data_IF_297777421507
#
_entry.id   IF_297777421507
#
_cell.length_a   1.000
_cell.length_b   1.000
_cell.length_c   1.000
_cell.angle_alpha   90.00
_cell.angle_beta   90.00
_cell.angle_gamma   90.00
#
_symmetry.space_group_name_H-M   'P 1'
#
loop_
_entity.id
_entity.type
_entity.pdbx_description
1 polymer ?
#
# COMPACT_ATOMS: atom_id res chain seq x y z
N UNK A 1 0.20 -38.36 -24.08
CA UNK A 1 1.48 -37.72 -24.09
C UNK A 1 3.27 -38.05 -23.28
N UNK A 2 4.36 -38.40 -24.62
CA UNK A 2 4.59 -39.48 -24.59
C UNK A 2 6.32 -39.09 -23.76
N UNK A 3 6.34 -39.76 -22.62
CA UNK A 3 7.46 -39.87 -21.39
C UNK A 3 8.79 -39.62 -22.26
N UNK A 4 9.19 -39.67 -23.19
CA UNK A 4 10.49 -39.29 -24.05
C UNK A 4 10.15 -37.77 -24.35
N UNK A 5 9.31 -36.82 -24.90
CA UNK A 5 9.46 -35.52 -24.88
C UNK A 5 9.52 -34.79 -23.59
N UNK A 6 9.33 -35.26 -22.50
CA UNK A 6 9.09 -34.56 -21.12
C UNK A 6 10.75 -34.52 -20.42
N UNK A 7 11.83 -35.75 -21.34
CA UNK A 7 13.02 -35.60 -20.16
C UNK A 7 14.01 -34.83 -21.78
N UNK A 8 13.43 -34.50 -22.71
CA UNK A 8 14.54 -33.66 -23.70
C UNK A 8 14.49 -32.26 -23.31
N UNK A 9 13.08 -32.19 -22.40
CA UNK A 9 12.83 -30.64 -22.13
C UNK A 9 13.22 -30.33 -21.22
N UNK A 10 13.13 -31.18 -20.31
CA UNK A 10 14.01 -30.68 -18.86
C UNK A 10 15.58 -31.09 -19.01
N UNK A 11 16.57 -31.52 -19.73
CA UNK A 11 18.34 -31.39 -20.49
C UNK A 11 18.18 -30.17 -20.46
N UNK A 12 17.31 -29.70 -21.90
CA UNK A 12 17.99 -28.36 -22.09
C UNK A 12 17.53 -27.33 -21.39
N UNK A 13 17.03 -27.32 -20.42
CA UNK A 13 16.09 -26.53 -19.58
C UNK A 13 17.05 -26.53 -18.58
N UNK A 14 17.81 -27.55 -17.74
CA UNK A 14 18.59 -27.30 -17.16
C UNK A 14 19.80 -26.87 -17.62
N UNK A 15 20.30 -26.83 -18.59
CA UNK A 15 21.98 -27.13 -19.19
C UNK A 15 21.59 -24.91 -19.79
N UNK A 16 20.30 -24.87 -20.08
CA UNK A 16 20.83 -22.99 -20.28
C UNK A 16 20.10 -22.40 -18.58
N UNK A 17 19.65 -23.13 -17.72
CA UNK A 17 19.68 -22.64 -16.54
C UNK A 17 21.11 -22.34 -15.69
N UNK A 18 21.98 -23.23 -16.05
CA UNK A 18 22.88 -23.44 -15.31
C UNK A 18 24.22 -22.62 -16.37
N UNK A 19 23.98 -22.22 -17.61
CA UNK A 19 24.81 -20.84 -18.35
C UNK A 19 24.30 -19.54 -17.86
N UNK A 20 23.22 -19.31 -16.99
CA UNK A 20 22.87 -18.26 -16.59
C UNK A 20 23.55 -17.89 -15.24
N UNK A 21 24.17 -18.91 -14.68
CA UNK A 21 24.71 -18.81 -13.20
C UNK A 21 26.06 -18.54 -13.36
N UNK A 22 26.92 -18.56 -14.39
CA UNK A 22 28.29 -18.41 -14.70
C UNK A 22 28.30 -16.79 -14.95
N UNK A 23 27.30 -16.35 -15.37
CA UNK A 23 27.65 -14.77 -15.25
C UNK A 23 27.47 -14.32 -13.85
N UNK A 24 28.63 -12.66 -13.74
CA UNK A 24 29.15 -12.34 -12.60
C UNK A 24 27.59 -11.67 -11.94
N UNK A 25 27.16 -12.14 -10.79
CA UNK A 25 25.76 -11.09 -10.22
C UNK A 25 25.94 -9.97 -10.32
N UNK A 26 26.69 -8.90 -11.09
CA UNK A 26 26.52 -7.38 -11.36
C UNK A 26 25.85 -7.50 -13.41
N UNK A 27 25.71 -8.82 -13.64
CA UNK A 27 25.22 -9.05 -15.03
C UNK A 27 24.14 -9.39 -15.06
N UNK A 28 23.21 -10.12 -13.91
CA UNK A 28 22.33 -10.52 -13.74
C UNK A 28 21.21 -9.34 -13.26
N UNK A 29 20.51 -8.79 -14.64
CA UNK A 29 19.43 -7.52 -13.96
C UNK A 29 18.21 -8.18 -12.75
N UNK A 30 19.21 -7.37 -11.67
CA UNK A 30 18.42 -7.51 -10.31
C UNK A 30 16.59 -7.03 -10.43
N UNK A 31 15.78 -8.32 -10.32
CA UNK A 31 14.30 -8.12 -10.47
C UNK A 31 13.81 -6.96 -9.83
N UNK A 32 12.68 -6.16 -10.27
CA UNK A 32 12.08 -5.32 -9.36
C UNK A 32 11.01 -5.52 -8.26
N UNK A 33 11.42 -5.27 -6.90
CA UNK A 33 10.61 -5.25 -5.94
C UNK A 33 9.85 -4.37 -5.50
N UNK A 34 8.28 -4.13 -5.08
CA UNK A 34 8.09 -3.31 -4.50
C UNK A 34 8.11 -3.69 -2.90
N UNK A 35 8.38 -2.74 -2.08
CA UNK A 35 9.06 -2.60 -0.59
C UNK A 35 8.63 -0.64 0.26
N UNK A 36 8.94 -1.29 0.89
CA UNK A 36 8.67 -0.05 2.11
C UNK A 36 9.79 0.14 2.83
N UNK A 37 10.30 1.44 2.96
CA UNK A 37 11.56 1.62 3.84
C UNK A 37 11.18 2.89 4.76
N UNK A 38 11.30 2.52 5.70
CA UNK A 38 11.53 3.11 7.53
C UNK A 38 12.96 4.03 7.71
N UNK A 39 13.04 5.12 7.10
CA UNK A 39 14.50 5.96 7.07
C UNK A 39 14.72 5.35 8.40
N UNK A 40 16.45 5.91 8.70
CA UNK A 40 17.18 5.71 9.74
C UNK A 40 16.46 6.80 11.06
N UNK A 41 16.35 7.81 10.69
CA UNK A 41 15.69 8.65 11.52
C UNK A 41 14.41 8.00 12.06
N UNK A 42 13.67 7.74 11.53
CA UNK A 42 12.25 7.09 11.33
C UNK A 42 11.38 8.09 11.56
N UNK A 43 11.55 9.26 10.73
CA UNK A 43 10.85 9.85 10.22
C UNK A 43 9.48 10.11 8.72
N UNK A 44 10.93 8.98 8.15
CA UNK A 44 9.98 9.25 6.88
C UNK A 44 9.85 7.41 6.23
N UNK A 45 8.51 6.99 5.91
CA UNK A 45 8.17 6.16 4.68
C UNK A 45 8.05 6.16 3.74
N UNK A 46 8.68 5.23 2.94
CA UNK A 46 9.11 5.53 1.48
C UNK A 46 8.85 4.15 0.95
N UNK A 47 7.74 4.38 -0.11
CA UNK A 47 7.70 3.19 -1.03
C UNK A 47 7.96 3.01 -2.32
N UNK A 48 8.48 2.11 -2.62
CA UNK A 48 9.41 1.81 -3.78
C UNK A 48 8.87 0.83 -4.80
N UNK A 49 9.38 0.71 -6.06
CA UNK A 49 9.24 -0.65 -6.72
C UNK A 49 10.51 -0.45 -8.11
N UNK A 50 11.76 -0.81 -7.26
CA UNK A 50 12.64 -0.87 -7.90
C UNK A 50 13.71 -2.06 -7.99
N UNK A 51 14.90 -2.25 -7.98
CA UNK A 51 15.74 -3.15 -8.10
C UNK A 51 16.91 -3.29 -6.87
N UNK A 52 16.52 -1.59 -5.81
CA UNK A 52 17.01 -1.44 -5.13
C UNK A 52 17.42 -1.39 -3.71
N UNK A 53 16.17 -2.33 -3.72
CA UNK A 53 16.07 -3.04 -2.01
C UNK A 53 17.13 -3.27 -1.23
N UNK A 54 18.15 -4.04 -1.67
CA UNK A 54 19.35 -4.56 -0.79
C UNK A 54 20.07 -3.22 -0.12
N UNK A 55 20.72 -2.01 -0.98
CA UNK A 55 21.36 -1.04 -1.22
C UNK A 55 20.06 0.20 -0.13
N UNK A 56 19.38 -0.12 0.30
CA UNK A 56 18.47 0.77 0.84
C UNK A 56 18.52 0.64 2.46
N UNK A 57 19.23 2.26 3.17
CA UNK A 57 19.38 2.17 4.59
C UNK A 57 17.90 2.64 5.47
N UNK A 58 17.85 1.86 6.74
CA UNK A 58 16.91 2.29 7.48
C UNK A 58 16.16 0.71 7.71
N UNK A 59 15.11 0.75 7.86
CA UNK A 59 14.04 -0.64 8.11
C UNK A 59 13.23 -0.56 6.59
N UNK A 60 13.58 -1.81 6.09
CA UNK A 60 12.79 -2.31 4.90
C UNK A 60 11.97 -3.63 5.05
N UNK A 61 11.07 -3.35 4.57
CA UNK A 61 9.83 -4.57 4.21
C UNK A 61 9.65 -4.60 2.97
N UNK A 62 9.33 -6.02 2.80
CA UNK A 62 8.38 -6.11 1.14
C UNK A 62 7.22 -5.89 1.87
N UNK A 63 6.67 -5.17 0.53
CA UNK A 63 5.34 -4.84 0.26
C UNK A 63 4.24 -5.70 0.48
N UNK A 64 4.70 -6.94 0.42
CA UNK A 64 3.40 -7.78 0.72
C UNK A 64 3.83 -8.59 2.46
N UNK A 65 5.10 -8.05 2.89
CA UNK A 65 5.62 -8.40 4.02
C UNK A 65 4.59 -8.05 5.26
N UNK A 66 4.16 -9.14 6.01
CA UNK A 66 2.96 -8.71 7.45
C UNK A 66 3.17 -9.46 8.57
N UNK A 67 2.82 -8.99 9.48
CA UNK A 67 2.76 -8.95 10.72
C UNK A 67 1.44 -9.67 11.79
N UNK A 68 1.76 -10.34 12.75
CA UNK A 68 0.21 -10.91 13.46
C UNK A 68 0.04 -9.59 14.29
N UNK A 69 -1.45 -9.34 14.39
CA UNK A 69 -1.86 -8.96 15.60
C UNK A 69 -1.54 -9.56 17.07
N UNK A 70 -2.40 -9.32 18.49
CA UNK A 70 -3.03 -9.61 19.80
C UNK A 70 -3.56 -10.88 19.52
N UNK A 71 -4.97 -10.92 18.76
CA UNK A 71 -6.17 -11.50 18.32
C UNK A 71 -5.85 -12.24 16.91
N UNK A 72 -4.47 -12.51 16.48
CA UNK A 72 -4.49 -13.08 15.41
C UNK A 72 -4.85 -12.15 13.71
N UNK A 73 -4.74 -10.97 13.78
CA UNK A 73 -5.44 -10.51 12.60
C UNK A 73 -3.70 -9.93 11.90
N UNK A 74 -3.87 -9.97 10.90
CA UNK A 74 -2.78 -9.75 10.04
C UNK A 74 -2.80 -8.48 8.83
N UNK A 75 -1.03 -7.86 9.33
CA UNK A 75 -1.37 -6.28 9.52
C UNK A 75 0.07 -6.03 8.54
N UNK A 76 0.00 -4.67 7.48
CA UNK A 76 1.63 -4.84 6.93
C UNK A 76 2.79 -4.50 7.77
N UNK A 77 4.03 -5.59 7.61
CA UNK A 77 4.57 -5.23 8.35
C UNK A 77 5.37 -4.14 8.94
N UNK A 78 5.08 -2.70 8.57
CA UNK A 78 5.43 -1.39 8.37
C UNK A 78 4.04 -0.52 9.44
N UNK A 79 3.11 -1.13 9.03
CA UNK A 79 1.83 -0.39 9.74
C UNK A 79 1.94 0.04 11.31
N UNK A 80 1.07 0.49 11.56
CA UNK A 80 1.04 0.56 13.39
C UNK A 80 -0.37 -0.42 13.53
N UNK A 81 -0.96 -0.68 14.70
CA UNK A 81 -1.63 -0.88 15.02
C UNK A 81 -2.38 -0.26 16.69
N UNK A 82 -3.58 -1.12 17.34
CA UNK A 82 -4.52 0.13 18.34
C UNK A 82 -3.09 -0.61 19.42
N UNK A 83 -2.62 -1.38 19.58
CA UNK A 83 -1.74 -1.57 20.37
C UNK A 83 -0.17 -1.06 20.83
N UNK A 84 0.06 -1.09 19.34
CA UNK A 84 1.47 -0.65 18.77
C UNK A 84 1.88 0.63 17.61
N UNK A 85 0.94 1.76 18.07
CA UNK A 85 0.78 2.84 17.05
C UNK A 85 2.00 2.90 16.47
N UNK A 86 2.09 3.59 15.32
CA UNK A 86 3.48 4.11 14.92
C UNK A 86 3.22 5.50 14.83
N UNK A 87 4.35 5.71 15.71
CA UNK A 87 3.98 7.39 16.31
C UNK A 87 5.77 8.15 15.95
N UNK A 88 6.56 7.81 15.53
CA UNK A 88 7.61 8.68 14.63
C UNK A 88 7.93 8.80 13.66
N UNK A 89 6.95 8.08 12.20
CA UNK A 89 6.66 8.92 11.00
C UNK A 89 5.91 9.85 11.07
N UNK A 90 6.44 11.13 10.28
CA UNK A 90 5.64 12.18 9.95
C UNK A 90 5.42 12.80 8.70
N UNK A 91 6.24 11.72 7.64
CA UNK A 91 5.56 11.83 6.49
C UNK A 91 6.09 10.43 5.96
N UNK A 92 5.02 10.15 4.78
CA UNK A 92 4.95 9.33 3.90
C UNK A 92 5.44 9.43 2.67
N UNK A 93 6.08 8.71 1.62
CA UNK A 93 6.62 9.29 0.30
C UNK A 93 5.98 8.17 -0.50
N UNK A 94 5.31 8.40 -1.64
CA UNK A 94 5.34 7.55 -2.97
C UNK A 94 6.33 7.97 -4.05
N UNK A 95 7.55 6.79 -3.84
CA UNK A 95 8.81 7.64 -4.71
C UNK A 95 8.35 7.08 -6.28
N UNK A 96 8.75 7.98 -7.16
CA UNK A 96 8.05 8.05 -8.42
C UNK A 96 8.95 6.29 -8.95
N UNK A 97 9.53 5.50 -8.89
CA UNK A 97 9.27 4.34 -9.23
C UNK A 97 8.06 4.01 -9.03
N UNK A 98 7.47 4.12 -8.36
CA UNK A 98 6.28 3.21 -7.62
C UNK A 98 5.30 3.16 -8.18
N UNK A 99 5.12 4.31 -9.48
CA UNK A 99 4.24 4.65 -10.46
C UNK A 99 3.51 3.30 -11.23
N UNK A 100 4.62 2.05 -11.47
CA UNK A 100 4.20 1.05 -12.35
C UNK A 100 3.81 0.31 -11.20
N UNK A 101 3.85 -0.23 -10.19
CA UNK A 101 3.41 -1.19 -8.67
C UNK A 101 1.41 -1.20 -9.15
N UNK A 102 1.02 -2.18 -8.79
CA UNK A 102 -0.27 -2.05 -9.14
C UNK A 102 -0.74 -2.91 -7.72
N UNK A 103 -0.56 -2.38 -6.79
CA UNK A 103 -1.08 -3.49 -5.07
C UNK A 103 -2.53 -3.71 -5.14
N UNK A 104 -2.80 -4.88 -4.66
CA UNK A 104 -4.17 -5.64 -4.71
C UNK A 104 -4.90 -5.54 -3.26
N UNK A 105 -4.39 -4.74 -2.53
CA UNK A 105 -4.89 -4.38 -1.63
C UNK A 105 -4.22 -3.28 -1.17
N UNK A 106 -4.33 -2.10 -0.39
CA UNK A 106 -4.00 -0.91 0.65
C UNK A 106 -4.50 -1.00 2.06
N UNK A 107 -5.00 -1.93 2.74
CA UNK A 107 -5.76 -2.40 3.79
C UNK A 107 -4.57 -1.91 5.19
N UNK A 108 -4.96 -1.23 5.61
CA UNK A 108 -3.97 -0.36 6.66
C UNK A 108 -2.40 -0.35 6.30
N UNK A 109 -2.28 0.14 5.29
CA UNK A 109 -1.03 0.80 5.02
C UNK A 109 -0.51 1.85 6.04
N UNK A 110 -1.67 2.50 6.30
CA UNK A 110 -0.99 3.56 7.37
C UNK A 110 -2.01 3.68 8.63
N UNK A 111 -2.42 2.61 8.94
CA UNK A 111 -3.23 2.05 10.22
C UNK A 111 -2.41 2.66 11.80
N UNK A 112 -3.03 3.41 12.02
CA UNK A 112 -2.31 4.21 13.23
C UNK A 112 -1.28 4.94 13.33
N UNK A 113 -0.85 5.49 12.37
CA UNK A 113 -0.13 6.37 11.85
C UNK A 113 -0.26 7.86 12.90
N UNK A 114 0.22 7.87 14.14
CA UNK A 114 -0.26 9.16 14.68
C UNK A 114 -0.01 10.29 14.69
N UNK A 115 1.25 10.36 13.98
CA UNK A 115 2.33 11.42 13.55
C UNK A 115 2.18 11.57 12.21
N UNK A 116 1.57 11.07 11.37
CA UNK A 116 2.02 10.90 9.88
C UNK A 116 1.00 12.91 9.24
N UNK A 117 1.91 13.62 9.22
CA UNK A 117 1.25 15.04 8.83
C UNK A 117 0.77 15.41 7.20
N UNK A 118 2.11 14.81 6.61
CA UNK A 118 1.77 14.70 4.94
C UNK A 118 1.99 13.37 4.46
N UNK A 119 1.73 13.24 2.89
CA UNK A 119 2.22 12.23 2.08
C UNK A 119 2.49 12.66 0.64
N UNK A 120 3.43 12.79 0.28
CA UNK A 120 4.22 13.06 -1.33
C UNK A 120 4.16 12.06 -2.01
N UNK A 121 3.90 12.21 -3.66
CA UNK A 121 3.83 11.63 -4.60
C UNK A 121 2.51 10.47 -4.71
N UNK A 122 1.51 11.18 -3.93
CA UNK A 122 0.39 9.98 -3.62
C UNK A 122 -0.29 10.15 -5.36
N UNK A 123 0.72 10.24 -6.19
CA UNK A 123 0.05 10.46 -7.63
C UNK A 123 0.63 9.14 -8.35
N UNK A 124 1.65 8.67 -7.86
CA UNK A 124 2.31 7.17 -7.69
C UNK A 124 1.80 6.09 -7.61
N UNK A 125 1.15 6.26 -6.43
CA UNK A 125 0.42 5.15 -6.00
C UNK A 125 -0.84 4.81 -7.18
N UNK A 126 -0.41 4.16 -7.54
CA UNK A 126 -1.70 3.56 -8.80
C UNK A 126 -2.72 2.41 -8.60
N UNK A 127 -4.01 2.95 -7.95
CA UNK A 127 -4.88 1.87 -6.98
C UNK A 127 -5.86 0.83 -7.88
N UNK A 128 -5.77 1.35 -9.07
CA UNK A 128 -6.44 0.45 -9.93
C UNK A 128 -6.66 -0.98 -9.92
N UNK A 129 -5.99 -1.73 -9.17
CA UNK A 129 -6.11 -3.02 -8.81
C UNK A 129 -6.37 -3.06 -7.55
N UNK A 130 -6.74 -2.60 -6.91
CA UNK A 130 -6.79 -2.61 -5.09
C UNK A 130 -8.21 -3.03 -5.36
N UNK A 131 -8.81 -3.90 -4.35
CA UNK A 131 -10.23 -4.23 -3.97
C UNK A 131 -10.36 -4.25 -2.82
N UNK A 132 -9.48 -3.61 -1.87
CA UNK A 132 -10.10 -3.43 -0.51
C UNK A 132 -8.90 -1.88 0.35
N UNK A 133 -9.64 -1.02 0.51
CA UNK A 133 -8.83 0.21 1.20
C UNK A 133 -9.25 0.49 2.67
N UNK A 134 -9.57 -0.96 3.36
CA UNK A 134 -9.89 -1.13 4.87
C UNK A 134 -9.01 -0.28 5.93
N UNK A 135 -9.56 0.71 6.54
CA UNK A 135 -8.63 1.37 7.51
C UNK A 135 -7.10 2.08 7.13
N UNK A 136 -7.18 2.18 5.69
CA UNK A 136 -5.89 2.61 5.33
C UNK A 136 -5.35 3.81 5.90
N UNK A 137 -5.89 4.41 6.17
CA UNK A 137 -5.92 6.39 6.94
C UNK A 137 -6.48 6.23 8.34
N UNK A 138 -7.06 4.78 8.99
CA UNK A 138 -7.18 4.73 10.44
C UNK A 138 -6.48 5.08 11.56
N UNK A 139 -7.09 6.42 12.26
CA UNK A 139 -6.59 7.01 13.14
C UNK A 139 -4.76 7.77 12.88
N UNK A 140 -5.37 8.69 11.57
CA UNK A 140 -3.57 9.34 10.99
C UNK A 140 -4.31 10.52 11.38
N UNK A 141 -4.24 10.85 12.82
CA UNK A 141 -4.82 11.98 13.92
C UNK A 141 -3.65 13.22 13.36
N UNK A 142 -3.10 13.31 12.83
CA UNK A 142 -2.38 14.35 12.22
C UNK A 142 -2.51 15.17 10.95
N UNK A 143 -3.08 14.36 10.26
CA UNK A 143 -3.26 14.50 8.83
C UNK A 143 -4.04 15.84 8.90
N UNK A 144 -3.92 17.08 7.92
CA UNK A 144 -5.11 17.50 7.83
C UNK A 144 -5.64 17.89 6.55
N UNK A 145 -5.01 17.33 5.68
CA UNK A 145 -5.62 17.52 4.50
C UNK A 145 -5.32 15.96 3.20
N UNK A 146 -5.51 15.01 2.65
CA UNK A 146 -5.56 14.49 1.69
C UNK A 146 -6.20 14.83 0.48
N UNK A 147 -5.87 14.53 -0.49
CA UNK A 147 -5.89 14.62 -1.97
C UNK A 147 -6.27 13.29 -3.40
N UNK A 148 -7.13 12.73 -2.63
CA UNK A 148 -7.46 11.20 -3.40
C UNK A 148 -8.17 11.48 -4.87
N UNK A 149 -7.73 12.15 -5.47
CA UNK A 149 -8.19 12.67 -6.95
C UNK A 149 -7.69 11.81 -8.13
N UNK A 150 -6.82 11.14 -7.57
CA UNK A 150 -5.81 10.18 -8.60
C UNK A 150 -5.86 8.90 -8.11
N UNK A 151 -7.25 8.49 -7.32
CA UNK A 151 -7.39 7.09 -6.67
C UNK A 151 -8.50 6.52 -7.71
N UNK A 152 -8.39 5.14 -8.57
CA UNK A 152 -9.58 4.43 -9.14
C UNK A 152 -9.95 3.63 -8.08
N UNK A 153 -11.27 3.75 -7.80
CA UNK A 153 -12.21 3.12 -6.60
C UNK A 153 -12.99 1.50 -7.69
N UNK A 154 -12.72 1.84 -8.78
CA UNK A 154 -13.53 1.48 -9.63
C UNK A 154 -14.19 -0.76 -9.21
N UNK A 155 -12.83 -1.21 -8.62
CA UNK A 155 -12.49 -2.51 -8.10
C UNK A 155 -12.70 -2.68 -6.58
N UNK A 156 -13.24 -1.80 -5.56
CA UNK A 156 -12.61 -1.44 -4.25
C UNK A 156 -13.84 -1.96 -3.97
N UNK A 157 -13.88 -2.70 -2.88
CA UNK A 157 -15.56 -3.59 -2.40
C UNK A 157 -15.24 -2.86 -1.17
N UNK A 158 -14.43 -2.57 -0.48
CA UNK A 158 -14.34 -2.94 1.38
C UNK A 158 -13.62 -1.14 1.81
N UNK A 159 -13.98 -0.26 1.87
CA UNK A 159 -13.40 0.72 2.62
C UNK A 159 -13.96 1.07 4.09
N UNK A 160 -13.99 0.16 5.23
CA UNK A 160 -14.81 -0.05 6.06
C UNK A 160 -13.44 0.59 6.97
N UNK A 161 -14.00 1.98 7.91
CA UNK A 161 -12.95 2.24 9.01
C UNK A 161 -11.46 3.46 8.00
N UNK A 162 -11.79 3.51 6.62
CA UNK A 162 -10.65 4.05 5.62
C UNK A 162 -10.14 5.14 6.20
N UNK A 163 -11.11 6.23 6.95
CA UNK A 163 -10.82 7.41 7.53
C UNK A 163 -10.82 7.63 8.73
N UNK A 164 -11.26 6.55 9.67
CA UNK A 164 -11.64 6.22 10.85
C UNK A 164 -10.67 6.77 12.23
N UNK A 165 -11.70 7.84 12.80
CA UNK A 165 -10.30 8.64 13.76
C UNK A 165 -9.55 9.73 13.19
N UNK A 166 -9.88 10.00 12.08
CA UNK A 166 -8.79 11.26 11.28
C UNK A 166 -9.30 12.77 12.07
N UNK A 167 -9.53 12.67 13.31
CA UNK A 167 -9.46 14.18 14.15
C UNK A 167 -9.57 15.49 13.64
N UNK A 168 -7.94 15.31 12.83
CA UNK A 168 -7.38 16.90 12.16
C UNK A 168 -7.61 16.99 10.91
N UNK A 169 -8.59 15.96 10.30
CA UNK A 169 -8.21 16.31 8.84
C UNK A 169 -9.57 17.36 8.63
N UNK A 170 -9.03 18.21 7.70
CA UNK A 170 -9.75 19.21 7.29
C UNK A 170 -10.80 19.49 5.68
N UNK A 171 -9.55 19.06 4.82
CA UNK A 171 -10.32 18.80 3.62
C UNK A 171 -9.34 17.39 3.46
N UNK A 172 -10.51 16.65 2.44
CA UNK A 172 -10.75 15.20 2.13
C UNK A 172 -11.57 15.54 0.52
N UNK A 173 -10.21 15.53 -0.72
CA UNK A 173 -10.79 14.96 -2.36
C UNK A 173 -11.14 13.72 -2.52
N UNK A 174 -12.34 12.99 -3.18
CA UNK A 174 -12.38 12.05 -2.95
C UNK A 174 -13.32 12.14 -4.80
N UNK A 175 -13.14 13.20 -5.53
CA UNK A 175 -13.89 13.45 -6.89
C UNK A 175 -14.09 12.11 -7.33
N UNK A 176 -12.93 11.42 -7.72
CA UNK A 176 -12.70 9.99 -8.61
C UNK A 176 -13.23 8.48 -7.55
N UNK A 177 -13.74 8.83 -6.20
CA UNK A 177 -14.14 7.73 -6.00
C UNK A 177 -15.74 7.29 -6.53
N UNK A 178 -15.89 6.08 -7.54
CA UNK A 178 -16.46 5.10 -7.75
C UNK A 178 -16.78 4.21 -7.12
N UNK A 179 -18.03 4.60 -6.01
CA UNK A 179 -18.52 3.59 -5.18
C UNK A 179 -19.29 2.04 -5.57
N UNK A 180 -19.46 2.34 -6.66
CA UNK A 180 -20.11 1.28 -7.39
C UNK A 180 -20.38 0.07 -7.16
N UNK A 181 -18.96 -0.62 -6.58
CA UNK A 181 -18.99 -1.67 -6.12
C UNK A 181 -18.76 -1.99 -4.73
N UNK A 182 -18.71 -1.11 -4.49
CA UNK A 182 -18.48 -0.82 -2.26
C UNK A 182 -19.54 -1.68 -1.91
N UNK A 183 -18.96 -2.71 -0.99
CA UNK A 183 -20.16 -3.22 0.16
C UNK A 183 -20.36 -3.26 1.46
N UNK A 184 -19.13 -2.10 1.75
CA UNK A 184 -18.83 -2.24 2.85
C UNK A 184 -18.09 -0.54 3.16
N UNK A 185 -18.64 0.35 3.65
CA UNK A 185 -17.76 1.54 4.12
C UNK A 185 -18.61 2.37 5.63
N UNK A 186 -18.87 1.11 6.17
CA UNK A 186 -19.31 1.18 8.05
C UNK A 186 -18.21 2.22 8.77
N UNK A 187 -18.27 3.17 9.34
CA UNK A 187 -17.31 4.05 10.41
C UNK A 187 -16.60 4.74 9.51
N UNK A 188 -16.82 4.92 8.08
CA UNK A 188 -15.62 5.39 6.59
C UNK A 188 -15.12 6.90 7.68
N UNK A 189 -15.99 7.63 8.03
CA UNK A 189 -15.26 8.86 8.29
C UNK A 189 -15.67 9.12 9.45
N UNK A 190 -15.90 7.98 10.68
CA UNK A 190 -16.53 8.46 12.07
C UNK A 190 -15.28 8.67 12.66
N UNK A 191 -15.32 9.62 13.60
CA UNK A 191 -14.29 10.31 14.54
C UNK A 191 -13.37 11.55 13.88
N UNK A 192 -13.70 11.90 11.83
CA UNK A 192 -13.21 12.98 11.34
C UNK A 192 -14.16 14.14 12.20
N UNK A 193 -13.60 14.38 13.00
CA UNK A 193 -14.72 16.10 13.85
C UNK A 193 -14.51 16.91 13.65
N UNK A 194 -13.04 17.38 12.32
CA UNK A 194 -12.70 18.81 11.53
C UNK A 194 -13.37 18.62 10.27
N UNK A 195 -13.52 17.72 10.16
CA UNK A 195 -14.18 17.76 8.62
C UNK A 195 -15.59 18.03 8.38
N UNK A 196 -15.32 19.37 7.86
CA UNK A 196 -17.12 20.70 8.15
C UNK A 196 -17.54 20.28 6.81
N UNK A 197 -17.25 19.99 5.66
CA UNK A 197 -17.51 19.73 4.25
C UNK A 197 -17.06 18.63 3.87
N UNK A 198 -17.82 17.60 3.00
CA UNK A 198 -17.56 16.63 2.47
C UNK A 198 -18.13 16.58 0.89
N UNK A 199 -17.75 16.24 -0.14
CA UNK A 199 -18.63 16.03 -1.57
C UNK A 199 -18.29 14.87 -2.09
N UNK A 200 -19.59 14.01 -1.71
CA UNK A 200 -20.15 12.83 -1.85
C UNK A 200 -20.59 12.50 -3.23
N UNK A 201 -20.76 13.60 -4.43
CA UNK A 201 -21.70 13.39 -5.51
C UNK A 201 -21.64 12.44 -6.62
N UNK A 202 -20.28 11.83 -6.11
CA UNK A 202 -20.03 10.57 -6.87
C UNK A 202 -19.80 9.65 -6.22
N UNK A 203 -20.47 9.39 -4.90
CA UNK A 203 -20.70 7.50 -4.36
C UNK A 203 -22.14 7.42 -4.74
N UNK A 204 -21.72 6.45 -5.33
CA UNK A 204 -22.76 5.44 -5.73
C UNK A 204 -23.26 4.65 -4.33
N UNK A 205 -24.11 4.88 -3.65
CA UNK A 205 -24.17 3.65 -2.78
C UNK A 205 -25.32 2.44 -2.76
N UNK A 206 -25.53 2.03 -4.15
CA UNK A 206 -27.15 0.84 -4.56
C UNK A 206 -26.74 -0.61 -3.77
N UNK A 207 -24.71 -0.57 -3.98
CA UNK A 207 -24.77 -1.98 -3.58
C UNK A 207 -23.93 -2.10 -1.70
N UNK A 208 -24.41 -1.15 -1.33
CA UNK A 208 -23.60 -1.09 -0.10
C UNK A 208 -24.89 -1.29 1.72
#
# INVERSE_FOLDING_TARGET
MNKKLLKNFCAVFLAWFMALLLLPQSAQAQEKEAYVVKSSDQKTLTFYYDDQKSSRTGTVWGIEETRKGYYGETYPAWSGTRDTPESKVTTAVFDASFKNYRPQSTEFWFLNFKNLKKIEGLTNLNTSKVTTMNGMFFDCLKLTSLDLSNFNAENVQNMYEMFFGCSRLTSLNLSNFNAENVKDMSYMFSGCHNLTSLDLSNFKTENV
#
